data_IF_304380162485
#
_entry.id   IF_304380162485
#
_cell.length_a   1.000
_cell.length_b   1.000
_cell.length_c   1.000
_cell.angle_alpha   90.00
_cell.angle_beta   90.00
_cell.angle_gamma   90.00
#
_symmetry.space_group_name_H-M   'P 1'
#
loop_
_entity.id
_entity.type
_entity.pdbx_description
1 polymer ?
#
# COMPACT_ATOMS: atom_id res chain seq x y z
N UNK A 1 -8.09 -1.49 -24.49
CA UNK A 1 -8.68 -1.61 -22.90
C UNK A 1 -8.25 -0.47 -22.20
N UNK A 2 -9.35 -0.09 -21.86
CA UNK A 2 -9.34 1.59 -21.00
C UNK A 2 -8.82 0.65 -19.48
N UNK A 3 -7.69 0.41 -18.86
CA UNK A 3 -8.18 0.17 -17.56
C UNK A 3 -7.57 1.38 -16.80
N UNK A 4 -8.49 1.32 -15.78
CA UNK A 4 -9.19 2.79 -15.20
C UNK A 4 -9.07 2.35 -13.24
N UNK A 5 -7.46 1.67 -13.16
CA UNK A 5 -7.30 1.38 -11.77
C UNK A 5 -5.72 1.70 -11.31
N UNK A 6 -5.42 1.47 -9.93
CA UNK A 6 -4.20 2.16 -9.73
C UNK A 6 -3.71 0.77 -9.24
N UNK A 7 -2.50 0.14 -9.63
CA UNK A 7 -2.27 -1.35 -8.57
C UNK A 7 -0.98 -0.56 -7.42
N UNK A 8 -1.30 -1.18 -6.56
CA UNK A 8 -0.58 -0.51 -4.97
C UNK A 8 0.37 -1.37 -4.52
N UNK A 9 0.45 -2.42 -4.83
CA UNK A 9 1.50 -3.85 -4.98
C UNK A 9 0.90 -4.95 -5.83
N UNK A 10 1.58 -5.95 -5.40
CA UNK A 10 1.30 -7.66 -6.34
C UNK A 10 -0.24 -7.82 -6.30
N UNK A 11 -0.54 -7.58 -5.22
CA UNK A 11 -1.96 -8.27 -4.90
C UNK A 11 -2.93 -6.81 -4.41
N UNK A 12 -2.77 -5.86 -4.24
CA UNK A 12 -3.67 -4.48 -3.96
C UNK A 12 -3.65 -3.76 -4.95
N UNK A 13 -5.09 -3.57 -5.18
CA UNK A 13 -5.43 -2.41 -6.03
C UNK A 13 -6.38 -0.90 -5.83
N UNK A 14 -6.26 0.17 -6.11
CA UNK A 14 -7.08 1.06 -5.71
C UNK A 14 -8.14 1.85 -6.39
N UNK A 15 -9.26 1.95 -6.69
CA UNK A 15 -10.11 2.83 -7.32
C UNK A 15 -9.82 4.10 -7.56
N UNK A 16 -8.63 4.85 -6.55
CA UNK A 16 -8.58 6.18 -6.32
C UNK A 16 -9.92 7.09 -6.12
N UNK A 17 -10.31 7.16 -5.33
CA UNK A 17 -12.15 7.68 -4.47
C UNK A 17 -12.07 8.28 -3.29
N UNK A 18 -10.91 8.76 -3.11
CA UNK A 18 -10.42 9.63 -1.35
C UNK A 18 -11.71 10.27 -1.08
N UNK A 19 -12.82 10.63 -1.63
CA UNK A 19 -13.72 11.00 -0.67
C UNK A 19 -15.30 10.05 -0.58
N UNK A 20 -14.87 8.64 -1.44
CA UNK A 20 -15.83 7.81 -1.23
C UNK A 20 -16.59 7.58 0.02
N UNK A 21 -16.04 7.43 1.45
CA UNK A 21 -16.65 7.74 2.59
C UNK A 21 -17.25 8.78 2.64
N UNK A 22 -17.13 9.81 2.49
CA UNK A 22 -18.21 11.15 2.27
C UNK A 22 -19.41 10.90 1.39
N UNK A 23 -18.85 10.70 0.08
CA UNK A 23 -20.07 10.64 -0.44
C UNK A 23 -20.61 9.58 -0.58
N UNK A 24 -20.47 8.20 -0.05
CA UNK A 24 -21.49 7.30 0.11
C UNK A 24 -22.29 7.18 1.16
N UNK A 25 -21.43 7.36 2.89
CA UNK A 25 -21.82 7.55 4.09
C UNK A 25 -22.22 8.54 4.81
N UNK A 26 -22.19 10.00 4.02
CA UNK A 26 -22.54 10.78 4.80
C UNK A 26 -24.58 11.34 4.52
N UNK A 27 -24.67 12.38 5.71
CA UNK A 27 -25.93 12.21 5.94
C UNK A 27 -26.98 12.92 4.57
N UNK A 28 -26.38 13.47 3.95
CA UNK A 28 -26.80 14.31 2.40
C UNK A 28 -26.26 13.74 1.15
N UNK A 29 -26.16 12.25 1.40
CA UNK A 29 -25.64 11.20 0.24
C UNK A 29 -26.87 11.11 -0.74
N UNK A 30 -28.02 10.90 0.27
CA UNK A 30 -29.01 10.15 -0.26
C UNK A 30 -30.10 10.33 -1.18
N UNK A 31 -29.79 11.58 -1.97
CA UNK A 31 -30.17 12.08 -2.94
C UNK A 31 -29.36 12.68 -4.17
N UNK A 32 -28.03 12.27 -4.47
CA UNK A 32 -26.98 13.40 -4.75
C UNK A 32 -27.06 12.63 -5.98
N UNK A 33 -26.88 13.15 -7.26
CA UNK A 33 -26.08 12.26 -8.43
C UNK A 33 -24.43 12.22 -7.79
N UNK A 34 -24.18 12.76 -7.11
CA UNK A 34 -22.40 12.26 -6.54
C UNK A 34 -22.48 10.68 -6.29
N UNK A 35 -23.34 10.45 -5.38
CA UNK A 35 -23.60 9.56 -4.73
C UNK A 35 -23.52 7.92 -6.06
N UNK A 36 -24.21 8.32 -6.88
CA UNK A 36 -24.65 7.07 -8.34
C UNK A 36 -23.52 7.27 -9.01
N UNK A 37 -22.59 8.53 -9.39
CA UNK A 37 -21.38 8.56 -10.13
C UNK A 37 -20.54 8.31 -9.31
N UNK A 38 -20.34 8.76 -7.82
CA UNK A 38 -19.61 7.72 -7.26
C UNK A 38 -19.14 6.09 -7.57
N UNK A 39 -20.71 5.32 -6.93
CA UNK A 39 -20.82 3.93 -6.93
C UNK A 39 -20.41 3.54 -8.76
N UNK A 40 -20.87 4.35 -9.50
CA UNK A 40 -20.66 3.81 -11.13
C UNK A 40 -19.51 4.12 -11.78
N UNK A 41 -18.89 4.87 -11.10
CA UNK A 41 -16.90 4.97 -11.05
C UNK A 41 -16.16 4.10 -10.83
N UNK A 42 -16.41 3.65 -9.29
CA UNK A 42 -16.12 2.44 -8.73
C UNK A 42 -16.00 1.57 -9.20
N UNK A 43 -17.47 0.77 -9.97
CA UNK A 43 -17.55 -0.60 -10.41
C UNK A 43 -17.07 -0.29 -11.88
N UNK A 44 -16.99 0.77 -12.38
CA UNK A 44 -16.65 0.55 -14.24
C UNK A 44 -14.77 0.34 -13.73
N UNK A 45 -14.05 0.91 -12.51
CA UNK A 45 -12.87 0.98 -12.28
C UNK A 45 -12.77 -0.59 -11.32
N UNK A 46 -13.36 -1.06 -11.32
CA UNK A 46 -13.25 -2.32 -10.47
C UNK A 46 -13.40 -3.74 -11.43
N UNK A 47 -14.14 -3.39 -12.57
CA UNK A 47 -14.69 -4.03 -13.80
C UNK A 47 -13.28 -4.36 -14.78
N UNK A 48 -12.84 -3.11 -14.94
CA UNK A 48 -11.04 -3.08 -15.71
C UNK A 48 -10.26 -3.40 -14.63
N UNK A 49 -10.36 -3.84 -13.87
CA UNK A 49 -9.42 -4.53 -12.87
C UNK A 49 -9.31 -6.62 -13.59
N UNK A 50 -10.64 -6.73 -13.51
CA UNK A 50 -11.51 -8.02 -14.04
C UNK A 50 -11.20 -8.59 -15.91
N UNK A 51 -11.03 -6.91 -16.05
CA UNK A 51 -10.44 -7.62 -17.99
C UNK A 51 -9.35 -7.35 -17.87
N UNK A 52 -8.87 -6.82 -16.81
CA UNK A 52 -7.14 -6.98 -17.24
C UNK A 52 -6.74 -8.48 -17.00
N UNK A 53 -7.51 -8.97 -16.08
CA UNK A 53 -6.80 -10.29 -15.70
C UNK A 53 -7.46 -11.30 -16.45
N UNK A 54 -8.25 -10.96 -17.10
CA UNK A 54 -8.71 -11.81 -17.78
C UNK A 54 -9.74 -12.94 -17.31
N UNK A 55 -10.04 -12.09 -15.98
CA UNK A 55 -11.17 -13.18 -15.19
C UNK A 55 -12.76 -12.31 -14.59
N UNK A 56 -14.16 -13.17 -14.96
CA UNK A 56 -15.16 -13.24 -14.67
C UNK A 56 -15.62 -13.82 -12.89
N UNK A 57 -15.37 -13.33 -12.44
CA UNK A 57 -15.95 -13.18 -11.17
C UNK A 57 -17.73 -13.25 -10.59
N UNK A 58 -17.41 -14.67 -9.87
CA UNK A 58 -18.86 -14.40 -8.97
C UNK A 58 -18.98 -13.57 -7.89
N UNK A 59 -20.01 -12.53 -7.66
CA UNK A 59 -20.17 -10.93 -6.98
C UNK A 59 -20.86 -11.70 -5.68
N UNK A 60 -19.90 -11.48 -4.51
CA UNK A 60 -20.65 -11.78 -3.60
C UNK A 60 -20.86 -10.25 -2.70
N UNK A 61 -21.72 -10.12 -1.64
CA UNK A 61 -21.72 -8.80 -0.89
C UNK A 61 -22.04 -9.12 0.62
N UNK A 62 -21.66 -7.88 0.90
CA UNK A 62 -22.33 -8.30 2.42
C UNK A 62 -23.87 -7.50 2.72
N UNK A 63 -24.65 -7.93 2.71
CA UNK A 63 -26.03 -7.85 2.56
C UNK A 63 -26.35 -6.79 3.87
N UNK A 64 -27.32 -5.62 4.34
CA UNK A 64 -27.80 -4.70 4.87
C UNK A 64 -28.23 -5.82 5.99
N UNK A 65 -27.80 -5.35 7.14
CA UNK A 65 -28.43 -6.10 8.39
C UNK A 65 -29.82 -6.19 8.87
N UNK A 66 -30.88 -6.53 8.52
CA UNK A 66 -32.24 -6.74 9.33
C UNK A 66 -32.25 -6.86 10.36
N UNK A 67 -31.52 -6.05 11.26
CA UNK A 67 -31.73 -6.54 12.75
C UNK A 67 -33.04 -5.78 13.63
N UNK A 68 -34.14 -6.63 13.22
CA UNK A 68 -35.19 -6.12 14.16
C UNK A 68 -36.56 -5.04 12.73
N UNK A 69 -37.88 -5.91 13.06
CA UNK A 69 -38.88 -4.79 12.24
C UNK A 69 -38.66 -3.54 12.34
N UNK A 70 -37.71 -3.15 13.49
CA UNK A 70 -37.88 -1.75 13.91
C UNK A 70 -36.52 -0.93 13.83
N UNK A 71 -35.99 -2.10 12.58
CA UNK A 71 -34.48 -0.76 12.35
C UNK A 71 -34.73 -0.57 10.89
N UNK A 72 -35.21 0.95 10.24
CA UNK A 72 -35.26 1.00 8.99
C UNK A 72 -33.74 0.57 8.29
N UNK A 73 -33.76 -0.04 7.15
CA UNK A 73 -32.41 -0.59 6.15
C UNK A 73 -32.25 1.24 5.91
N UNK A 74 -31.44 1.77 5.96
CA UNK A 74 -30.67 3.08 5.35
C UNK A 74 -30.08 2.53 3.94
N UNK A 75 -29.65 4.07 2.95
CA UNK A 75 -29.34 3.81 1.64
C UNK A 75 -28.13 3.26 1.83
N UNK A 76 -27.24 3.92 3.02
CA UNK A 76 -25.74 3.18 3.68
C UNK A 76 -25.96 1.91 3.58
N UNK A 77 -26.76 1.55 4.38
CA UNK A 77 -26.50 -0.31 4.24
C UNK A 77 -26.75 -1.12 2.97
N UNK A 78 -27.04 -0.52 1.69
CA UNK A 78 -27.49 -0.52 0.66
C UNK A 78 -25.99 -0.22 -0.37
N UNK A 79 -25.16 0.31 0.06
CA UNK A 79 -23.78 0.67 -0.78
C UNK A 79 -22.98 -0.39 -1.04
N UNK A 80 -22.91 -2.06 -0.50
CA UNK A 80 -22.25 -3.13 -0.82
C UNK A 80 -23.36 -3.59 -2.16
N UNK A 81 -24.66 -3.36 -2.19
CA UNK A 81 -25.57 -4.37 -2.37
C UNK A 81 -25.70 -3.28 -3.89
N UNK A 82 -25.49 -2.06 -3.74
CA UNK A 82 -25.75 -1.54 -5.02
C UNK A 82 -24.13 -0.90 -6.03
N UNK A 83 -23.49 -1.04 -5.14
CA UNK A 83 -22.31 -1.25 -5.77
C UNK A 83 -21.95 -2.84 -6.57
N UNK A 84 -22.46 -3.67 -5.74
CA UNK A 84 -22.38 -5.32 -6.39
C UNK A 84 -23.19 -5.17 -7.99
N UNK A 85 -24.48 -4.39 -7.91
CA UNK A 85 -25.34 -4.63 -8.58
C UNK A 85 -24.70 -3.92 -10.15
N UNK A 86 -23.70 -2.50 -9.69
CA UNK A 86 -23.30 -1.89 -10.62
C UNK A 86 -21.74 -2.95 -11.07
N UNK A 87 -21.30 -3.50 -10.55
CA UNK A 87 -20.05 -3.82 -10.95
C UNK A 87 -20.53 -5.28 -11.85
N UNK A 88 -21.45 -6.17 -11.18
CA UNK A 88 -22.32 -7.03 -12.28
C UNK A 88 -22.80 -6.61 -13.50
N UNK A 89 -23.10 -5.47 -13.55
CA UNK A 89 -23.61 -4.51 -14.84
C UNK A 89 -22.64 -4.44 -15.94
N UNK A 90 -21.23 -4.15 -15.40
CA UNK A 90 -20.33 -3.63 -16.00
C UNK A 90 -19.48 -4.57 -16.53
N UNK A 91 -19.62 -6.47 -15.25
CA UNK A 91 -19.09 -7.02 -16.12
C UNK A 91 -19.66 -7.96 -16.90
N UNK A 92 -21.12 -8.07 -17.03
CA UNK A 92 -21.86 -8.62 -18.16
C UNK A 92 -21.97 -7.93 -19.51
N UNK A 93 -21.55 -6.68 -19.49
CA UNK A 93 -20.84 -6.22 -20.75
C UNK A 93 -19.43 -6.94 -21.36
N UNK A 94 -18.86 -6.77 -20.27
CA UNK A 94 -17.39 -7.69 -20.84
C UNK A 94 -17.47 -8.78 -21.60
N UNK A 95 -18.30 -9.73 -21.39
CA UNK A 95 -18.52 -10.88 -22.02
C UNK A 95 -18.59 -10.67 -23.16
N UNK A 96 -19.69 -9.82 -23.72
CA UNK A 96 -19.83 -9.29 -25.47
C UNK A 96 -18.85 -8.78 -25.76
N UNK A 97 -17.98 -7.44 -25.29
CA UNK A 97 -17.23 -6.53 -25.65
C UNK A 97 -15.77 -6.66 -25.75
N UNK A 98 -15.11 -8.01 -24.87
CA UNK A 98 -14.22 -8.33 -25.02
C UNK A 98 -13.73 -9.90 -25.96
N UNK A 99 -13.08 -9.80 -26.92
CA UNK A 99 -12.82 -11.13 -27.28
C UNK A 99 -12.51 -12.23 -25.99
N UNK A 100 -13.32 -13.44 -26.01
CA UNK A 100 -12.37 -14.84 -26.16
C UNK A 100 -12.32 -14.69 -24.10
N UNK A 101 -12.69 -13.44 -23.59
CA UNK A 101 -13.55 -13.46 -22.43
C UNK A 101 -14.44 -14.60 -21.53
N UNK A 102 -14.23 -14.99 -20.29
CA UNK A 102 -14.77 -16.10 -19.44
C UNK A 102 -16.30 -15.84 -20.18
N UNK A 103 -16.80 -17.11 -19.80
CA UNK A 103 -18.53 -16.92 -20.31
C UNK A 103 -18.92 -17.48 -18.67
N UNK A 104 -18.57 -17.93 -17.93
CA UNK A 104 -18.96 -18.87 -16.53
C UNK A 104 -18.06 -17.86 -15.64
N UNK A 105 -17.85 -18.30 -14.07
CA UNK A 105 -17.49 -17.48 -13.32
C UNK A 105 -16.38 -18.52 -13.15
N UNK A 106 -14.72 -17.63 -12.74
CA UNK A 106 -13.53 -18.07 -12.56
C UNK A 106 -12.70 -17.90 -11.66
N UNK A 107 -13.51 -17.32 -11.10
CA UNK A 107 -13.33 -16.80 -9.47
C UNK A 107 -14.13 -16.13 -8.72
N UNK A 108 -13.51 -15.14 -7.23
CA UNK A 108 -14.66 -14.79 -6.29
C UNK A 108 -14.54 -13.24 -6.27
N UNK A 109 -15.42 -12.71 -6.03
CA UNK A 109 -15.02 -10.93 -5.73
C UNK A 109 -16.36 -10.83 -4.55
N UNK A 110 -15.78 -10.50 -3.64
CA UNK A 110 -16.43 -10.00 -2.09
C UNK A 110 -16.38 -8.45 -1.77
N UNK A 111 -17.99 -8.16 -2.26
CA UNK A 111 -17.85 -6.45 -1.87
C UNK A 111 -18.06 -6.09 -0.51
N UNK A 112 -17.29 -5.63 0.49
CA UNK A 112 -18.11 -5.39 2.40
C UNK A 112 -17.96 -3.62 1.47
N UNK A 113 -18.54 -2.97 3.42
CA UNK A 113 -18.45 -1.66 3.95
C UNK A 113 -17.34 -1.96 4.69
N UNK A 114 -17.29 -0.72 5.17
CA UNK A 114 -15.81 -0.51 6.25
C UNK A 114 -16.74 -0.91 7.99
N UNK A 115 -18.14 -1.38 8.00
CA UNK A 115 -18.76 -1.27 8.94
C UNK A 115 -18.47 -2.98 9.72
N UNK A 116 -17.69 -4.02 8.62
CA UNK A 116 -17.59 -4.83 9.11
C UNK A 116 -16.53 -4.99 9.91
N UNK A 117 -15.49 -4.34 10.24
CA UNK A 117 -14.39 -3.81 10.70
C UNK A 117 -13.83 -2.17 11.14
N UNK A 118 -14.47 -1.93 12.28
CA UNK A 118 -14.18 -0.27 12.52
C UNK A 118 -13.04 -0.16 13.40
N UNK A 119 -12.39 -1.55 13.70
CA UNK A 119 -11.14 -0.89 14.79
C UNK A 119 -10.01 -1.01 13.46
N UNK A 120 -9.62 -2.39 12.81
CA UNK A 120 -8.28 -1.92 12.06
C UNK A 120 -7.90 -0.75 11.03
N UNK A 121 -8.89 -0.06 10.99
CA UNK A 121 -8.50 1.49 10.49
C UNK A 121 -7.89 2.68 11.57
N UNK A 122 -7.62 2.31 12.60
CA UNK A 122 -7.59 3.35 13.74
C UNK A 122 -6.65 3.23 14.79
N UNK A 123 -6.11 1.41 14.57
CA UNK A 123 -5.52 0.84 15.37
C UNK A 123 -4.00 1.37 14.68
N UNK A 124 -3.17 1.25 16.02
CA UNK A 124 -1.79 1.86 15.33
C UNK A 124 -0.90 0.14 15.24
N UNK A 125 -0.76 -0.40 14.43
CA UNK A 125 -0.59 -1.32 13.85
C UNK A 125 1.22 -2.09 13.42
N UNK A 126 1.77 -3.09 14.36
CA UNK A 126 3.40 -3.24 14.24
C UNK A 126 3.57 -3.70 13.11
N UNK A 127 3.40 -3.87 11.99
CA UNK A 127 4.25 -4.85 10.99
C UNK A 127 4.72 -3.24 10.06
N UNK A 128 5.86 -3.09 9.53
CA UNK A 128 6.94 -2.14 8.83
C UNK A 128 6.30 -1.33 7.78
N UNK A 129 5.16 -1.84 7.44
CA UNK A 129 4.53 -1.18 5.98
C UNK A 129 3.49 -0.11 6.31
N UNK A 130 2.83 -0.60 7.74
CA UNK A 130 1.41 0.15 8.07
C UNK A 130 1.84 1.01 8.81
N UNK A 131 2.87 0.93 9.98
CA UNK A 131 3.58 1.21 10.89
C UNK A 131 4.59 2.62 10.08
N UNK A 132 5.27 2.43 9.04
CA UNK A 132 5.64 3.41 7.87
C UNK A 132 4.17 4.40 7.33
N UNK A 133 3.35 3.90 7.10
CA UNK A 133 1.91 4.80 6.93
C UNK A 133 1.70 5.96 8.06
N UNK A 134 1.28 4.74 9.22
CA UNK A 134 1.22 5.33 10.32
C UNK A 134 1.94 6.50 10.68
N UNK A 135 2.94 6.49 11.21
CA UNK A 135 4.43 7.25 11.65
C UNK A 135 4.77 7.88 10.97
N UNK A 136 5.23 7.92 9.82
CA UNK A 136 5.95 8.63 8.78
C UNK A 136 5.20 9.79 7.77
N UNK A 137 5.28 10.80 7.85
CA UNK A 137 5.22 11.90 6.60
C UNK A 137 5.28 11.38 5.29
N UNK A 138 3.94 10.42 5.18
CA UNK A 138 4.18 9.90 3.41
C UNK A 138 3.36 10.53 2.58
N UNK A 139 3.58 10.34 1.65
CA UNK A 139 2.26 11.13 0.36
C UNK A 139 2.50 9.29 -0.83
N UNK A 140 1.54 9.16 -0.39
CA UNK A 140 1.07 7.27 -1.14
C UNK A 140 2.06 6.25 -0.62
N UNK A 141 3.40 5.82 -1.38
CA UNK A 141 4.23 5.33 -1.13
C UNK A 141 5.73 5.96 -0.97
N UNK A 142 5.68 7.52 -1.28
CA UNK A 142 6.76 8.62 -1.59
C UNK A 142 6.59 9.04 -0.07
N UNK A 143 8.44 8.80 0.68
CA UNK A 143 8.75 9.45 2.01
C UNK A 143 9.52 10.46 1.51
N UNK A 144 9.49 11.61 2.57
CA UNK A 144 10.38 12.52 1.91
C UNK A 144 11.65 12.53 3.68
N UNK A 145 12.87 11.80 3.58
CA UNK A 145 13.95 12.32 3.83
C UNK A 145 14.79 12.92 3.85
N UNK A 146 15.09 13.54 5.40
CA UNK A 146 16.17 14.57 5.11
C UNK A 146 17.68 13.88 5.42
N UNK A 147 18.92 14.03 4.46
CA UNK A 147 19.76 13.70 4.12
C UNK A 147 21.04 14.94 4.83
N UNK A 148 21.86 14.80 5.69
CA UNK A 148 23.05 15.55 5.70
C UNK A 148 23.74 16.21 4.42
N UNK A 149 23.63 17.37 3.78
CA UNK A 149 24.06 17.99 2.98
C UNK A 149 25.36 17.53 2.40
N UNK A 150 26.46 17.15 0.97
CA UNK A 150 27.87 17.12 0.93
C UNK A 150 28.36 17.78 1.48
N UNK A 151 27.22 19.13 1.33
CA UNK A 151 28.65 20.42 2.20
C UNK A 151 28.21 20.35 4.05
N UNK A 152 28.24 19.82 4.27
CA UNK A 152 27.93 20.02 5.96
C UNK A 152 27.01 20.73 6.87
N UNK A 153 26.59 21.96 5.88
CA UNK A 153 26.18 22.80 6.19
C UNK A 153 24.54 23.01 6.56
N UNK A 154 23.74 22.32 5.99
CA UNK A 154 22.14 22.18 5.56
C UNK A 154 21.94 20.76 5.70
N UNK A 155 21.05 19.92 5.89
CA UNK A 155 19.69 18.53 5.27
C UNK A 155 19.25 19.52 4.13
N UNK A 156 19.55 17.67 3.03
CA UNK A 156 19.06 18.07 1.66
C UNK A 156 17.46 16.94 1.83
N UNK A 157 16.56 17.27 1.50
CA UNK A 157 15.21 16.49 1.06
C UNK A 157 15.51 15.80 -0.25
N UNK A 158 15.56 13.81 0.24
CA UNK A 158 15.45 13.12 -0.49
C UNK A 158 14.19 12.53 -0.61
N UNK A 159 13.55 12.68 -2.27
CA UNK A 159 12.45 11.83 -2.43
C UNK A 159 12.48 10.47 -2.35
N UNK A 160 11.69 9.24 -1.58
CA UNK A 160 12.25 7.67 -1.87
C UNK A 160 10.93 7.58 -1.85
N UNK A 161 10.56 6.26 -3.14
CA UNK A 161 9.74 5.64 -3.26
C UNK A 161 10.10 3.83 -2.33
N UNK A 162 8.62 3.90 -1.39
CA UNK A 162 9.08 2.27 -0.96
C UNK A 162 8.00 1.31 -1.55
N UNK A 163 8.85 1.08 -2.32
CA UNK A 163 7.76 -0.05 -3.32
C UNK A 163 8.60 -1.25 -3.82
N UNK A 164 8.27 -2.07 -4.96
CA UNK A 164 7.92 -3.54 -5.41
C UNK A 164 10.10 -3.53 -5.71
N UNK A 165 10.36 -2.13 -6.04
CA UNK A 165 11.97 -2.71 -6.67
C UNK A 165 12.69 -2.40 -5.65
N UNK A 166 12.36 -1.60 -4.45
CA UNK A 166 13.29 -2.30 -3.27
C UNK A 166 13.36 -3.37 -2.41
N UNK A 167 13.81 -4.16 -3.13
CA UNK A 167 14.49 -6.14 -2.34
C UNK A 167 14.19 -5.98 -0.67
N UNK A 168 14.14 -4.51 -0.49
CA UNK A 168 14.68 -4.67 1.26
C UNK A 168 13.20 -4.17 1.77
N UNK A 169 12.32 -3.27 1.15
CA UNK A 169 10.96 -3.16 1.20
C UNK A 169 10.29 -4.33 1.29
N UNK A 170 10.41 -5.30 -0.08
CA UNK A 170 9.57 -6.40 -0.04
C UNK A 170 9.73 -7.55 0.66
N UNK A 171 10.99 -7.63 1.83
CA UNK A 171 11.00 -8.67 2.20
C UNK A 171 10.70 -8.41 3.89
N UNK A 172 10.62 -7.19 4.35
CA UNK A 172 10.37 -6.31 5.74
C UNK A 172 8.65 -6.01 5.58
N UNK A 173 8.54 -5.12 4.55
CA UNK A 173 6.99 -4.63 4.29
C UNK A 173 6.05 -5.33 5.48
N UNK A 174 5.52 -6.66 5.28
CA UNK A 174 5.15 -7.63 6.32
C UNK A 174 5.25 -7.95 7.81
N UNK A 175 6.68 -7.76 7.97
CA UNK A 175 7.57 -8.52 9.01
C UNK A 175 7.01 -7.09 10.11
N UNK A 176 6.52 -7.90 11.55
CA UNK A 176 6.41 -7.02 12.59
C UNK A 176 7.89 -6.38 12.45
N UNK A 177 7.78 -5.11 13.26
CA UNK A 177 9.06 -4.08 13.40
C UNK A 177 9.69 -4.53 14.66
N UNK A 178 10.11 -5.54 15.22
CA UNK A 178 10.96 -5.90 16.39
C UNK A 178 11.53 -7.12 15.26
N UNK A 179 10.78 -7.80 14.40
CA UNK A 179 11.48 -8.75 13.02
C UNK A 179 12.05 -8.53 11.94
N UNK A 180 11.91 -6.89 11.88
CA UNK A 180 12.14 -6.58 10.94
C UNK A 180 13.44 -5.69 11.49
N UNK A 181 13.93 -5.11 12.35
CA UNK A 181 14.83 -4.44 12.75
C UNK A 181 16.17 -5.81 12.86
N UNK A 182 16.03 -7.14 13.22
CA UNK A 182 16.64 -8.03 13.98
C UNK A 182 17.48 -8.10 12.20
N UNK A 183 16.28 -8.39 11.52
CA UNK A 183 16.86 -8.42 9.74
C UNK A 183 17.77 -7.45 9.49
N UNK A 184 17.38 -6.20 10.00
CA UNK A 184 18.37 -5.63 8.97
C UNK A 184 19.31 -5.46 9.97
N UNK A 185 19.18 -5.72 11.29
CA UNK A 185 20.66 -5.42 11.89
C UNK A 185 21.46 -7.03 11.43
N UNK A 186 21.71 -8.03 10.95
CA UNK A 186 21.66 -8.92 10.41
C UNK A 186 22.59 -8.75 9.10
N UNK A 187 21.82 -7.76 8.18
CA UNK A 187 22.01 -7.83 7.10
C UNK A 187 23.11 -6.52 6.92
N UNK A 188 23.09 -5.86 8.06
CA UNK A 188 24.16 -4.76 7.78
C UNK A 188 25.43 -5.29 8.80
N UNK A 189 25.24 -6.13 9.74
CA UNK A 189 26.75 -7.23 10.11
C UNK A 189 27.11 -8.17 8.62
N UNK A 190 26.31 -8.58 8.15
CA UNK A 190 26.69 -9.72 7.21
C UNK A 190 27.17 -8.57 5.80
N UNK A 191 26.64 -7.56 5.63
CA UNK A 191 27.43 -6.96 4.44
C UNK A 191 28.76 -6.47 4.92
N UNK A 192 28.95 -5.84 6.33
CA UNK A 192 30.67 -5.58 6.87
C UNK A 192 30.85 -6.69 7.26
N UNK A 193 30.91 -7.91 7.26
CA UNK A 193 31.44 -9.19 7.47
C UNK A 193 32.11 -9.76 6.41
N UNK A 194 31.44 -9.73 5.06
CA UNK A 194 31.71 -10.04 3.90
C UNK A 194 32.84 -9.19 3.03
N UNK A 195 32.64 -7.48 3.98
CA UNK A 195 33.34 -6.61 2.65
C UNK A 195 34.46 -6.10 3.64
N UNK A 196 35.77 -6.79 2.89
CA UNK A 196 37.09 -6.05 3.71
C UNK A 196 37.21 -4.18 3.62
N UNK A 197 36.76 -3.98 2.73
CA UNK A 197 36.71 -2.44 2.98
C UNK A 197 35.76 -1.80 3.71
N UNK A 198 34.83 -2.26 4.26
CA UNK A 198 33.53 -1.66 5.09
C UNK A 198 34.36 -2.29 6.76
N UNK A 199 34.65 -3.44 6.75
CA UNK A 199 35.36 -3.96 8.25
C UNK A 199 37.28 -3.03 8.62
N UNK A 200 37.70 -2.55 7.65
CA UNK A 200 38.88 -1.49 7.71
C UNK A 200 37.82 -0.09 8.10
N UNK A 201 36.45 0.01 7.64
CA UNK A 201 36.24 1.20 8.36
C UNK A 201 35.64 1.47 9.63
N UNK A 202 35.02 0.21 9.56
CA UNK A 202 34.52 -0.48 11.08
C UNK A 202 35.43 -0.04 11.99
N UNK A 203 36.34 -0.93 11.92
CA UNK A 203 37.50 -0.82 13.04
C UNK A 203 38.38 0.30 13.30
N UNK A 204 37.81 1.30 12.63
CA UNK A 204 38.52 2.82 12.63
C UNK A 204 37.68 3.45 13.76
N UNK A 205 35.88 2.57 13.82
CA UNK A 205 34.97 3.74 13.92
C UNK A 205 34.33 3.65 15.64
N UNK A 206 35.14 1.82 15.71
CA UNK A 206 35.06 0.87 17.33
C UNK A 206 33.95 0.84 17.92
N UNK A 207 32.27 0.99 17.16
CA UNK A 207 31.32 0.45 17.68
C UNK A 207 30.49 -0.30 16.83
N UNK A 208 29.07 0.41 16.98
CA UNK A 208 27.61 0.31 16.63
C UNK A 208 28.27 1.03 14.59
N UNK A 209 27.46 0.60 13.86
CA UNK A 209 27.71 1.62 12.64
C UNK A 209 26.65 2.39 12.67
N UNK A 210 26.65 3.73 12.80
CA UNK A 210 26.06 4.75 12.80
C UNK A 210 25.58 5.21 11.44
N UNK A 211 24.86 6.09 11.49
CA UNK A 211 24.26 6.60 9.95
C UNK A 211 25.42 7.24 9.50
N UNK A 212 26.21 8.27 10.12
CA UNK A 212 27.36 8.99 9.50
C UNK A 212 28.48 7.50 8.78
N UNK A 213 28.93 6.45 9.54
CA UNK A 213 29.64 5.84 9.01
C UNK A 213 29.08 4.91 7.97
N UNK A 214 27.93 5.22 7.18
CA UNK A 214 27.40 4.29 6.33
C UNK A 214 27.22 5.62 5.30
N UNK A 215 27.33 6.61 5.22
CA UNK A 215 27.65 8.06 4.50
C UNK A 215 28.94 7.51 3.69
N UNK A 216 30.13 7.22 4.73
CA UNK A 216 31.54 7.21 4.89
C UNK A 216 32.03 5.80 3.70
N UNK A 217 30.68 4.82 4.53
CA UNK A 217 31.04 3.36 3.32
C UNK A 217 30.26 3.17 2.06
N UNK A 218 29.13 4.23 1.69
CA UNK A 218 28.86 4.84 0.09
C UNK A 218 29.86 5.25 -0.61
N UNK A 219 31.07 6.26 0.52
CA UNK A 219 32.38 7.07 -0.68
C UNK A 219 33.02 6.20 -0.58
N UNK A 220 33.61 5.16 0.20
CA UNK A 220 34.76 3.89 0.35
C UNK A 220 34.52 3.21 -0.69
N UNK A 221 33.05 2.20 -1.32
CA UNK A 221 32.36 1.13 -1.94
C UNK A 221 31.31 1.86 -2.86
N UNK A 222 32.03 2.71 -3.87
CA UNK A 222 31.19 3.29 -5.09
C UNK A 222 30.02 1.86 -5.55
N UNK A 223 31.22 0.78 -5.72
CA UNK A 223 30.44 -0.37 -6.64
C UNK A 223 29.11 -1.26 -5.45
N UNK A 224 29.12 -0.78 -4.56
CA UNK A 224 28.30 -1.44 -3.24
C UNK A 224 26.91 -0.29 -3.14
N UNK A 225 27.01 0.95 -3.86
CA UNK A 225 26.15 2.13 -2.68
C UNK A 225 24.87 2.14 -3.44
N UNK A 226 24.20 1.33 -4.37
CA UNK A 226 22.94 1.27 -4.25
C UNK A 226 22.61 0.26 -3.29
N UNK A 227 23.16 -0.86 -3.02
CA UNK A 227 22.93 -1.75 -1.58
C UNK A 227 22.83 -0.92 -0.24
N UNK A 228 23.99 -0.17 -0.30
CA UNK A 228 24.06 1.02 1.26
C UNK A 228 23.27 2.01 1.35
N UNK A 229 22.68 2.37 0.27
CA UNK A 229 22.35 3.45 0.43
C UNK A 229 20.27 2.73 0.78
N UNK A 230 20.24 1.57 0.30
CA UNK A 230 18.70 1.03 0.84
C UNK A 230 19.21 0.37 2.46
N UNK A 231 19.92 -0.12 2.49
CA UNK A 231 20.09 -0.68 4.23
C UNK A 231 20.18 0.52 4.89
N UNK A 232 20.60 1.76 4.55
CA UNK A 232 21.35 2.96 5.26
C UNK A 232 19.43 3.72 5.42
N UNK A 233 18.75 3.80 4.35
CA UNK A 233 17.07 4.31 4.73
C UNK A 233 16.26 3.33 4.91
N UNK A 234 16.38 2.16 5.08
CA UNK A 234 16.18 0.84 6.20
C UNK A 234 15.84 1.12 7.57
N UNK A 235 17.43 1.46 7.66
CA UNK A 235 17.63 1.04 9.39
C UNK A 235 17.35 3.00 10.20
N UNK A 236 17.05 3.86 9.05
CA UNK A 236 16.93 5.53 9.53
C UNK A 236 15.36 4.84 9.59
N UNK A 237 14.60 4.36 8.49
CA UNK A 237 13.01 4.33 8.84
C UNK A 237 13.13 3.81 10.21
N UNK A 238 13.17 2.73 10.17
CA UNK A 238 12.98 1.51 11.28
C UNK A 238 13.53 2.35 13.09
N UNK A 239 14.74 2.92 13.28
CA UNK A 239 14.45 4.02 14.12
C UNK A 239 13.41 5.19 14.30
N UNK A 240 12.48 5.80 13.53
CA UNK A 240 11.59 6.48 13.82
C UNK A 240 10.16 5.92 13.90
N UNK A 241 10.43 5.11 13.25
CA UNK A 241 9.17 3.10 13.72
C UNK A 241 9.09 2.88 14.81
#
# INVERSE_FOLDING_TARGET
MNLEYFAIDSQGFTTDHERALEELFSENALDSHKYNACLNTMATRISTVFASMREFPRVHYRVAKTIDASVTTTLRDLVPTKLAAAVWNCLSKLKTSIPDYPQTETCELLIVDRSVDQIAPIIHEWTYDAMCHDLLCMDGNKYVHEVPSKNGSSTEKKDVLLEDHDPIWVELRHAHIADASERLHDKMSNFVSKNKAAQLQQARTGGEISNRDLQKMVQALPQYSDQIEKLSLHVEVNSIA
#
